data_IF_246628198604
#
_entry.id   IF_246628198604
#
_cell.length_a   1.000
_cell.length_b   1.000
_cell.length_c   1.000
_cell.angle_alpha   90.00
_cell.angle_beta   90.00
_cell.angle_gamma   90.00
#
_symmetry.space_group_name_H-M   'P 1'
#
loop_
_entity.id
_entity.type
_entity.pdbx_description
1 polymer ?
#
# COMPACT_ATOMS: atom_id res chain seq x y z
N UNK A 1 -7.45 30.30 8.61
CA UNK A 1 -8.40 29.78 7.86
C UNK A 1 -9.74 29.98 8.82
N UNK A 2 -10.77 29.96 7.95
CA UNK A 2 -12.06 30.27 9.01
C UNK A 2 -12.17 29.10 9.62
N UNK A 3 -13.18 28.85 10.86
CA UNK A 3 -13.45 27.76 11.69
C UNK A 3 -14.79 27.72 11.14
N UNK A 4 -15.66 27.76 9.95
CA UNK A 4 -16.49 27.49 9.31
C UNK A 4 -16.43 26.62 8.41
N UNK A 5 -15.09 25.71 8.18
CA UNK A 5 -14.72 24.66 7.29
C UNK A 5 -14.86 24.12 7.80
N UNK A 6 -14.99 23.59 9.09
CA UNK A 6 -15.27 22.55 10.04
C UNK A 6 -14.17 22.11 11.36
N UNK A 7 -14.81 21.29 11.89
CA UNK A 7 -13.98 20.48 13.61
C UNK A 7 -12.25 20.47 13.51
N UNK A 8 -12.07 20.12 11.95
CA UNK A 8 -10.79 19.36 12.03
C UNK A 8 -9.82 20.39 12.60
N UNK A 9 -9.94 21.59 12.84
CA UNK A 9 -9.28 22.75 13.31
C UNK A 9 -8.97 23.01 14.80
N UNK A 10 -9.78 22.61 15.01
CA UNK A 10 -9.72 22.17 16.80
C UNK A 10 -8.66 21.18 16.72
N UNK A 11 -8.18 20.54 16.20
CA UNK A 11 -6.63 19.47 16.40
C UNK A 11 -5.69 20.73 16.36
N UNK A 12 -4.29 20.08 17.02
CA UNK A 12 -3.30 20.46 16.53
C UNK A 12 -2.96 20.43 14.92
N UNK A 13 -2.26 21.16 14.19
CA UNK A 13 -1.89 20.74 13.27
C UNK A 13 -0.95 19.64 13.51
N UNK A 14 -0.57 18.70 12.30
CA UNK A 14 -0.39 17.18 12.29
C UNK A 14 -0.76 16.34 13.07
N UNK A 15 -2.34 16.39 13.59
CA UNK A 15 -2.97 15.55 14.85
C UNK A 15 -4.27 15.27 13.93
N UNK A 16 -4.93 14.29 13.91
CA UNK A 16 -5.90 13.69 13.32
C UNK A 16 -6.11 14.15 12.29
N UNK A 17 -7.55 14.42 12.04
CA UNK A 17 -7.35 14.61 10.54
C UNK A 17 -7.01 16.50 10.04
N UNK A 18 -6.21 17.02 10.55
CA UNK A 18 -5.62 18.42 10.48
C UNK A 18 -3.94 18.23 10.22
N UNK A 19 -3.55 18.34 8.92
CA UNK A 19 -2.16 18.11 8.59
C UNK A 19 -1.95 17.27 9.21
N UNK A 20 -2.18 16.01 9.11
CA UNK A 20 -1.11 14.68 9.59
C UNK A 20 -1.31 14.10 8.55
N UNK A 21 -0.53 13.10 8.47
CA UNK A 21 -0.34 11.94 6.95
C UNK A 21 -1.41 10.78 7.87
N UNK A 22 -2.41 11.48 6.83
CA UNK A 22 -3.80 10.50 6.69
C UNK A 22 -3.71 9.84 5.66
N UNK A 23 -3.58 8.27 6.69
CA UNK A 23 -3.21 7.11 5.64
C UNK A 23 -4.06 6.35 4.77
N UNK A 24 -5.47 6.68 5.21
CA UNK A 24 -6.69 6.25 4.20
C UNK A 24 -6.75 6.77 2.90
N UNK A 25 -5.83 8.23 3.41
CA UNK A 25 -6.42 9.19 2.17
C UNK A 25 -5.23 9.23 1.29
N UNK A 26 -4.27 8.91 1.83
CA UNK A 26 -2.32 9.16 1.61
C UNK A 26 -2.35 7.20 0.43
N UNK A 27 -3.12 6.29 0.74
CA UNK A 27 -3.50 5.23 0.33
C UNK A 27 -4.14 5.17 -0.68
N UNK A 28 -5.48 5.96 -0.59
CA UNK A 28 -6.37 6.20 -2.44
C UNK A 28 -5.38 6.53 -2.81
N UNK A 29 -4.35 7.73 -2.53
CA UNK A 29 -3.68 8.47 -3.82
C UNK A 29 -2.69 7.79 -4.10
N UNK A 30 -2.28 6.89 -3.32
CA UNK A 30 -0.91 5.88 -3.91
C UNK A 30 -1.84 4.90 -5.17
N UNK A 31 -2.98 4.05 -4.68
CA UNK A 31 -3.99 3.01 -5.52
C UNK A 31 -4.25 3.81 -7.06
N UNK A 32 -4.95 5.36 -6.99
CA UNK A 32 -4.80 5.84 -8.37
C UNK A 32 -3.78 6.34 -8.97
N UNK A 33 -2.81 6.69 -8.33
CA UNK A 33 -1.48 6.46 -9.18
C UNK A 33 -1.32 4.64 -9.83
N UNK A 34 -1.52 4.01 -9.36
CA UNK A 34 -1.22 2.11 -9.66
C UNK A 34 -2.24 2.27 -10.96
N UNK A 35 -3.46 2.67 -10.45
CA UNK A 35 -4.68 2.67 -11.47
C UNK A 35 -4.52 3.28 -12.58
N UNK A 36 -3.87 4.85 -12.93
CA UNK A 36 -3.55 5.34 -14.35
C UNK A 36 -2.28 4.73 -14.53
N UNK A 37 -1.45 4.05 -14.59
CA UNK A 37 -0.25 3.67 -14.93
C UNK A 37 1.19 4.52 -14.58
N UNK A 38 1.09 5.32 -13.57
CA UNK A 38 1.84 6.23 -12.64
C UNK A 38 3.04 5.46 -12.15
N UNK A 39 3.17 4.25 -12.40
CA UNK A 39 4.40 3.04 -12.00
C UNK A 39 5.35 3.58 -11.55
N UNK A 40 6.42 4.41 -12.00
CA UNK A 40 7.43 5.36 -11.32
C UNK A 40 7.57 5.88 -9.84
N UNK A 41 6.15 6.72 -9.66
CA UNK A 41 5.64 7.29 -9.13
C UNK A 41 5.52 6.33 -8.11
N UNK A 42 4.66 5.53 -7.92
CA UNK A 42 3.55 4.49 -7.15
C UNK A 42 4.80 4.07 -5.99
N UNK A 43 6.20 3.71 -7.31
CA UNK A 43 6.91 2.62 -6.56
C UNK A 43 7.91 3.30 -6.13
N UNK A 44 8.44 4.58 -6.11
CA UNK A 44 9.19 5.50 -5.52
C UNK A 44 8.54 5.90 -3.70
N UNK A 45 6.97 6.32 -4.12
CA UNK A 45 6.22 6.27 -3.09
C UNK A 45 6.23 5.68 -2.01
N UNK A 46 5.76 4.27 -2.49
CA UNK A 46 5.41 3.19 -2.36
C UNK A 46 6.61 3.16 -0.93
N UNK A 47 7.70 2.55 -1.05
CA UNK A 47 9.09 2.78 0.22
C UNK A 47 8.82 3.48 0.93
N UNK A 48 7.89 4.82 1.28
CA UNK A 48 8.24 5.88 1.47
C UNK A 48 7.30 5.99 2.56
N UNK A 49 5.89 4.99 2.11
CA UNK A 49 4.65 5.31 2.87
C UNK A 49 4.09 4.33 3.15
N UNK A 50 4.32 3.22 2.73
CA UNK A 50 3.86 2.14 3.28
C UNK A 50 4.10 1.37 4.56
N UNK A 51 3.11 1.51 5.32
CA UNK A 51 3.56 1.08 6.74
C UNK A 51 4.46 -0.04 7.02
N UNK A 52 4.22 -1.28 6.09
CA UNK A 52 5.57 -2.43 5.97
C UNK A 52 7.16 -1.99 6.07
N UNK A 53 7.46 -0.79 5.45
CA UNK A 53 8.68 -0.01 4.98
C UNK A 53 8.83 1.04 5.98
N UNK A 54 8.02 1.32 7.05
CA UNK A 54 8.44 2.24 8.09
C UNK A 54 9.53 1.97 9.25
N UNK A 55 10.42 2.90 9.30
CA UNK A 55 11.22 2.58 10.53
C UNK A 55 10.66 2.36 11.72
N UNK A 56 10.77 0.87 12.15
CA UNK A 56 9.78 0.36 13.81
C UNK A 56 10.07 1.49 14.73
N UNK A 57 11.36 2.03 15.27
CA UNK A 57 11.46 2.93 16.06
C UNK A 57 11.09 4.26 15.62
N UNK A 58 10.88 4.99 14.48
CA UNK A 58 9.70 6.19 14.55
C UNK A 58 8.47 5.77 14.51
N UNK A 59 7.78 4.90 13.65
CA UNK A 59 6.59 4.39 13.70
C UNK A 59 6.14 4.16 14.95
N UNK A 60 6.59 3.58 15.73
CA UNK A 60 6.54 3.55 16.86
C UNK A 60 5.96 2.47 17.67
N UNK A 61 5.16 1.66 16.53
CA UNK A 61 4.41 -0.12 16.69
C UNK A 61 4.79 -0.57 15.76
N UNK A 62 4.20 -2.13 15.90
CA UNK A 62 4.73 -3.03 14.75
C UNK A 62 4.46 -2.68 13.43
N UNK A 63 5.14 -2.52 12.36
CA UNK A 63 5.31 -2.34 10.79
C UNK A 63 4.42 -3.60 9.70
N UNK A 64 3.71 -4.52 10.84
CA UNK A 64 2.67 -5.29 10.35
C UNK A 64 1.67 -5.05 10.80
N UNK A 65 1.41 -4.09 11.54
CA UNK A 65 -0.16 -3.02 12.34
C UNK A 65 -0.07 -1.95 11.28
N UNK A 66 -1.40 -2.06 10.67
CA UNK A 66 -1.59 -0.24 10.07
C UNK A 66 -2.01 0.67 11.05
N UNK A 67 -1.98 1.68 10.88
CA UNK A 67 -2.60 3.31 11.44
C UNK A 67 -3.67 3.64 10.79
N UNK A 68 -4.40 4.73 11.64
CA UNK A 68 -4.98 5.84 11.20
C UNK A 68 -4.46 6.75 10.49
N UNK A 69 -3.39 7.71 11.16
CA UNK A 69 -2.60 8.30 10.81
C UNK A 69 -1.04 8.38 11.54
N UNK A 70 -0.12 8.71 10.47
CA UNK A 70 0.60 9.28 11.13
C UNK A 70 1.11 11.07 11.70
N UNK A 71 1.47 11.60 12.37
CA UNK A 71 2.08 12.74 12.94
C UNK A 71 2.72 13.61 11.90
N UNK A 72 2.63 14.61 11.35
CA UNK A 72 3.47 14.82 10.51
C UNK A 72 4.26 16.06 11.19
N UNK A 73 5.56 16.81 10.17
CA UNK A 73 6.22 17.58 10.58
C UNK A 73 5.62 19.14 11.41
N UNK A 74 4.35 19.48 10.78
CA UNK A 74 3.26 20.15 11.22
C UNK A 74 3.35 20.04 12.96
N UNK A 75 3.33 18.85 13.89
CA UNK A 75 2.94 18.97 14.90
C UNK A 75 4.54 19.38 15.66
N UNK A 76 4.13 20.10 16.68
CA UNK A 76 4.95 20.85 17.56
C UNK A 76 5.72 19.98 18.24
N UNK A 77 5.70 18.56 18.82
CA UNK A 77 6.54 17.87 18.80
C UNK A 77 7.40 16.95 18.33
N UNK A 78 8.26 17.17 18.17
CA UNK A 78 9.13 16.49 16.90
C UNK A 78 9.61 15.18 17.19
N UNK A 79 9.54 14.74 18.73
CA UNK A 79 9.78 13.22 19.10
C UNK A 79 8.85 12.62 18.40
N UNK A 80 7.23 13.09 18.08
CA UNK A 80 6.23 12.19 17.46
C UNK A 80 6.18 12.01 15.86
N UNK A 81 7.37 12.76 15.23
CA UNK A 81 7.18 13.12 14.27
C UNK A 81 7.68 11.58 13.39
N UNK A 82 6.48 11.27 12.27
CA UNK A 82 6.11 9.81 11.99
C UNK A 82 5.68 8.65 13.03
N UNK A 83 5.56 8.89 13.82
CA UNK A 83 4.09 8.00 15.21
C UNK A 83 3.16 7.61 14.68
N UNK A 84 2.85 6.26 14.39
CA UNK A 84 1.58 5.90 14.47
C UNK A 84 0.82 6.04 15.33
N UNK A 85 -0.65 6.62 14.94
CA UNK A 85 -1.77 6.56 16.33
C UNK A 85 -3.43 5.85 15.15
N UNK A 86 -3.96 5.17 16.00
CA UNK A 86 -5.08 4.67 15.51
C UNK A 86 -6.37 5.80 16.19
N UNK A 87 -6.90 6.51 15.16
CA UNK A 87 -8.39 6.85 16.07
C UNK A 87 -9.09 6.27 15.61
N UNK A 88 -9.90 5.20 15.38
CA UNK A 88 -10.99 4.24 15.02
C UNK A 88 -10.07 2.62 14.53
N UNK A 89 -11.34 2.27 13.75
CA UNK A 89 -11.21 1.18 12.21
C UNK A 89 -10.69 2.44 11.02
N UNK A 90 -9.47 2.07 11.18
CA UNK A 90 -9.07 2.63 9.61
C UNK A 90 -9.27 1.91 8.14
N UNK A 91 -9.92 2.51 6.87
CA UNK A 91 -10.13 2.40 6.28
C UNK A 91 -8.69 1.78 5.10
N UNK A 92 -7.45 2.20 5.62
CA UNK A 92 -5.82 2.58 5.28
C UNK A 92 -5.84 0.71 5.16
N UNK A 93 -6.56 0.14 5.82
CA UNK A 93 -6.28 -1.59 5.60
C UNK A 93 -7.12 -2.01 4.09
N UNK A 94 -8.42 -1.22 4.18
CA UNK A 94 -9.15 -2.06 2.46
C UNK A 94 -8.21 -1.42 1.46
N UNK A 95 -7.77 -0.11 1.78
CA UNK A 95 -6.76 0.43 0.37
C UNK A 95 -5.80 -0.46 0.15
N UNK A 96 -5.19 -0.76 1.09
CA UNK A 96 -3.78 -1.82 1.19
C UNK A 96 -4.05 -2.85 0.52
N UNK A 97 -5.25 -3.78 0.84
CA UNK A 97 -5.43 -4.73 -0.03
C UNK A 97 -6.35 -4.60 -1.64
N UNK A 98 -6.55 -3.34 -1.46
CA UNK A 98 -7.01 -3.04 -2.93
C UNK A 98 -6.03 -2.97 -3.78
N UNK A 99 -4.68 -2.20 -3.52
CA UNK A 99 -3.24 -2.08 -4.02
C UNK A 99 -2.83 -3.56 -4.02
N UNK A 100 -2.79 -3.97 -2.64
CA UNK A 100 -1.83 -5.71 -3.18
C UNK A 100 -2.72 -6.44 -4.04
N UNK A 101 -4.01 -6.64 -4.13
CA UNK A 101 -4.73 -7.19 -5.05
C UNK A 101 -4.81 -6.73 -6.60
N UNK A 102 -4.21 -5.66 -6.74
CA UNK A 102 -4.22 -4.62 -8.37
C UNK A 102 -2.84 -5.14 -8.50
N UNK A 103 -1.68 -5.36 -7.74
CA UNK A 103 -0.27 -5.39 -7.88
C UNK A 103 -0.02 -7.14 -8.23
N UNK A 104 -0.57 -8.02 -7.41
CA UNK A 104 -1.00 -9.42 -7.61
C UNK A 104 -1.41 -9.69 -8.63
N UNK A 105 -2.62 -9.60 -9.04
CA UNK A 105 -3.45 -10.31 -9.90
C UNK A 105 -4.10 -9.04 -11.25
N UNK A 106 -3.24 -7.71 -11.33
CA UNK A 106 -3.42 -7.08 -12.53
C UNK A 106 -4.93 -6.57 -12.09
N UNK A 107 -6.04 -5.07 -12.58
CA UNK A 107 -7.37 -4.38 -12.43
C UNK A 107 -8.21 -5.13 -13.07
N UNK A 108 -8.05 -6.48 -13.63
CA UNK A 108 -9.34 -7.13 -14.35
C UNK A 108 -8.98 -8.80 -14.33
N UNK A 109 -8.73 -9.28 -13.27
CA UNK A 109 -7.75 -10.57 -13.26
C UNK A 109 -9.26 -11.66 -14.13
N UNK A 110 -10.64 -11.28 -13.99
CA UNK A 110 -11.53 -12.24 -14.85
C UNK A 110 -11.69 -11.39 -15.96
N UNK A 111 -12.25 -12.02 -17.15
CA UNK A 111 -12.64 -11.31 -18.47
C UNK A 111 -13.62 -12.17 -19.44
N UNK A 112 -14.97 -11.72 -20.27
CA UNK A 112 -15.31 -12.83 -21.37
C UNK A 112 -14.74 -13.07 -22.55
N UNK A 113 -14.64 -14.05 -23.05
CA UNK A 113 -13.97 -14.14 -24.20
C UNK A 113 -15.02 -13.65 -25.55
N UNK A 114 -14.87 -13.56 -27.05
CA UNK A 114 -15.54 -13.07 -27.65
C UNK A 114 -16.36 -14.20 -27.96
N UNK A 115 -16.57 -15.60 -27.21
CA UNK A 115 -17.55 -16.53 -27.22
C UNK A 115 -17.93 -16.50 -25.97
N UNK A 116 -18.36 -15.53 -25.47
CA UNK A 116 -18.69 -15.28 -23.70
C UNK A 116 -18.75 -16.10 -23.03
N UNK A 117 -17.29 -17.07 -22.66
CA UNK A 117 -16.72 -17.75 -21.79
C UNK A 117 -15.45 -17.19 -21.04
N UNK A 118 -16.09 -17.49 -19.89
CA UNK A 118 -14.92 -17.09 -18.34
C UNK A 118 -13.72 -17.39 -18.44
N UNK A 119 -12.45 -16.46 -18.72
CA UNK A 119 -11.07 -16.16 -18.63
C UNK A 119 -10.36 -15.95 -17.51
N UNK A 120 -9.52 -16.22 -16.72
CA UNK A 120 -8.38 -15.75 -15.81
C UNK A 120 -7.31 -15.66 -16.76
N UNK A 121 -6.50 -14.01 -16.66
CA UNK A 121 -5.77 -13.76 -17.21
C UNK A 121 -5.36 -13.00 -15.96
N UNK A 122 -3.48 -12.83 -15.50
CA UNK A 122 -3.01 -12.22 -14.39
C UNK A 122 -2.40 -11.25 -15.27
N UNK A 123 -2.23 -9.99 -14.67
CA UNK A 123 -1.52 -8.74 -15.17
C UNK A 123 -0.39 -8.15 -14.05
N UNK A 124 0.07 -8.63 -13.17
CA UNK A 124 0.47 -8.38 -12.10
C UNK A 124 1.43 -6.76 -12.37
N UNK A 125 1.41 -6.03 -11.40
CA UNK A 125 2.42 -5.21 -11.51
C UNK A 125 3.27 -4.71 -10.31
N UNK A 126 4.30 -5.48 -10.70
CA UNK A 126 5.78 -6.08 -9.70
C UNK A 126 7.19 -5.33 -10.03
N UNK A 127 7.82 -4.85 -9.10
CA UNK A 127 8.77 -4.12 -9.35
C UNK A 127 9.49 -4.99 -8.85
N UNK A 128 10.83 -5.40 -10.40
CA UNK A 128 11.80 -6.72 -9.70
C UNK A 128 12.42 -6.80 -8.33
N UNK A 129 12.58 -6.03 -7.82
CA UNK A 129 12.68 -5.91 -6.27
C UNK A 129 12.05 -6.35 -5.43
N UNK A 130 10.69 -6.84 -5.52
CA UNK A 130 9.66 -7.56 -5.22
C UNK A 130 10.25 -8.90 -4.75
N UNK A 131 10.64 -9.45 -5.50
CA UNK A 131 10.76 -11.20 -6.07
C UNK A 131 12.15 -11.37 -4.87
N UNK A 132 12.08 -12.28 -4.93
CA UNK A 132 13.24 -13.18 -3.62
C UNK A 132 14.49 -13.47 -4.45
N UNK A 133 15.68 -12.78 -3.36
CA UNK A 133 17.23 -12.91 -4.54
C UNK A 133 17.65 -14.21 -3.71
N UNK A 134 16.93 -14.73 -3.17
CA UNK A 134 17.11 -16.70 -2.97
C UNK A 134 16.38 -17.40 -3.13
N UNK A 135 16.57 -18.54 -2.93
CA UNK A 135 15.67 -19.64 -2.55
C UNK A 135 14.94 -19.17 -0.85
N UNK A 136 13.94 -19.18 -0.55
CA UNK A 136 13.16 -18.96 0.42
C UNK A 136 11.79 -19.68 1.18
N UNK A 137 11.66 -20.13 2.18
CA UNK A 137 10.23 -20.20 2.45
C UNK A 137 9.54 -21.49 1.47
N UNK A 138 10.25 -22.20 0.95
CA UNK A 138 9.95 -23.19 -0.08
C UNK A 138 9.59 -22.61 -1.81
N UNK A 139 10.20 -21.01 -1.66
CA UNK A 139 10.12 -20.39 -2.89
C UNK A 139 11.48 -20.41 -3.64
N UNK A 140 11.57 -20.59 -4.95
CA UNK A 140 12.98 -20.58 -6.01
C UNK A 140 13.20 -19.43 -5.80
N UNK A 141 14.53 -18.92 -5.90
CA UNK A 141 15.01 -17.52 -6.50
C UNK A 141 14.51 -16.57 -7.14
N UNK A 142 14.33 -15.19 -7.62
CA UNK A 142 13.79 -14.51 -8.03
C UNK A 142 12.23 -15.07 -8.32
N UNK A 143 11.50 -15.03 -7.00
CA UNK A 143 10.00 -15.52 -7.37
C UNK A 143 9.13 -14.76 -6.18
N UNK A 144 8.30 -14.23 -6.64
CA UNK A 144 7.20 -13.63 -5.44
C UNK A 144 5.66 -14.44 -6.09
N UNK A 145 4.79 -14.87 -4.46
CA UNK A 145 4.05 -15.68 -4.23
C UNK A 145 2.87 -14.56 -3.42
N UNK A 146 1.90 -15.02 -3.64
CA UNK A 146 0.78 -14.60 -2.75
C UNK A 146 -0.37 -15.87 -3.10
N UNK A 147 -1.59 -15.31 -1.87
CA UNK A 147 -2.86 -16.18 -2.01
C UNK A 147 -3.74 -15.41 -2.94
N UNK A 148 -4.12 -15.80 -3.90
CA UNK A 148 -5.33 -15.81 -4.88
C UNK A 148 -6.77 -16.47 -4.38
N UNK A 149 -7.39 -15.25 -4.31
CA UNK A 149 -9.20 -16.22 -4.08
C UNK A 149 -9.12 -16.79 -2.58
N UNK A 150 -8.09 -16.68 -1.51
CA UNK A 150 -7.37 -17.58 -0.22
C UNK A 150 -7.29 -18.60 -0.48
N UNK A 151 -7.53 -19.93 -1.15
CA UNK A 151 -7.26 -20.92 -1.88
C UNK A 151 -5.73 -21.73 -2.37
N UNK A 152 -5.98 -20.29 -3.82
CA UNK A 152 -4.96 -20.91 -4.90
C UNK A 152 -3.64 -20.18 -4.38
N UNK A 153 -2.24 -20.69 -4.14
CA UNK A 153 -1.06 -20.26 -4.27
C UNK A 153 -0.97 -19.73 -5.58
N UNK A 154 -0.43 -18.63 -5.88
CA UNK A 154 -0.29 -18.28 -7.22
C UNK A 154 1.59 -18.00 -7.23
N UNK A 155 2.12 -18.34 -7.73
CA UNK A 155 4.10 -18.40 -8.13
C UNK A 155 4.31 -17.40 -9.19
N UNK A 156 4.84 -15.87 -9.36
CA UNK A 156 5.16 -15.45 -10.13
C UNK A 156 6.80 -15.65 -10.29
N UNK A 157 7.34 -16.62 -10.99
CA UNK A 157 9.12 -16.52 -11.86
C UNK A 157 9.08 -15.35 -12.53
N UNK A 158 10.40 -14.71 -12.27
CA UNK A 158 10.95 -13.72 -12.79
C UNK A 158 12.60 -14.06 -12.86
N UNK A 159 12.95 -15.07 -13.60
CA UNK A 159 14.33 -15.07 -14.02
C UNK A 159 14.95 -13.59 -14.27
N UNK A 160 14.58 -12.96 -15.31
CA UNK A 160 14.88 -11.80 -16.00
C UNK A 160 15.22 -10.68 -15.05
N UNK A 161 14.84 -10.83 -13.84
CA UNK A 161 14.14 -9.32 -13.20
C UNK A 161 14.01 -8.30 -13.79
N UNK A 162 13.15 -8.47 -14.28
CA UNK A 162 12.33 -7.57 -15.03
C UNK A 162 11.52 -6.93 -14.32
N UNK A 163 10.62 -5.58 -14.03
CA UNK A 163 9.38 -5.01 -13.65
C UNK A 163 8.81 -6.02 -14.58
N UNK A 164 7.37 -5.96 -14.25
CA UNK A 164 5.94 -6.44 -14.84
C UNK A 164 5.32 -5.81 -15.24
#
# INVERSE_FOLDING_TARGET
MPEEIGRCRIFSPGWLENESVWLHMEYKYLFELLKNGLYAEFFEDFKNVLIPFQDPARYGRSILENSSFLVSSAFADENLHGTGFVARLSGSTAEFISIWLYMCSGARPFYLDKQGKLNLEFKPVLPSWLFSQKEEGGFPKNSFAFKFLSCALVVYHNPKKKDT
#
